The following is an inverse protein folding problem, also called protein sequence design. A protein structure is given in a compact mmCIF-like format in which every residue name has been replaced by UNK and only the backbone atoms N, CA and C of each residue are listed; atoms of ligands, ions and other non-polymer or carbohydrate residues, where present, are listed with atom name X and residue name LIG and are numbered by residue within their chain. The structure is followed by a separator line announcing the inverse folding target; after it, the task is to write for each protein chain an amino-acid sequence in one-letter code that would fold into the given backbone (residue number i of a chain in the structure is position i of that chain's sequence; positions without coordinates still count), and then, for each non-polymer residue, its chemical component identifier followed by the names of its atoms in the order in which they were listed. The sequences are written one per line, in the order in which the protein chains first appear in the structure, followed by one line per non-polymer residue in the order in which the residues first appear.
data_IF_072865095543
#
_entry.id   IF_072865095543
#
_cell.length_a   1.000
_cell.length_b   1.000
_cell.length_c   1.000
_cell.angle_alpha   90.00
_cell.angle_beta   90.00
_cell.angle_gamma   90.00
#
_symmetry.space_group_name_H-M   'P 1'
#
loop_
_entity.id
_entity.type
_entity.pdbx_description
1 polymer ?
#
# COMPACT_ATOMS: atom_id res chain seq x y z
N UNK A 1 20.14 36.95 -39.60
CA UNK A 1 20.96 37.18 -37.66
C UNK A 1 19.21 36.87 -37.26
N UNK A 2 18.98 35.37 -37.02
CA UNK A 2 17.64 35.21 -36.32
C UNK A 2 17.68 34.65 -34.77
N UNK A 3 17.43 35.28 -34.14
CA UNK A 3 17.16 35.74 -32.40
C UNK A 3 15.64 34.04 -32.43
N UNK A 4 16.36 33.12 -31.94
CA UNK A 4 15.55 32.08 -31.28
C UNK A 4 15.26 32.13 -29.71
N UNK A 5 13.79 32.72 -29.40
CA UNK A 5 13.57 32.47 -28.42
C UNK A 5 13.32 31.73 -27.72
N UNK A 6 14.24 30.91 -26.81
CA UNK A 6 13.36 29.89 -26.12
C UNK A 6 12.58 30.53 -25.10
N UNK A 7 11.06 29.86 -25.64
CA UNK A 7 10.18 29.97 -24.42
C UNK A 7 10.49 29.35 -23.23
N UNK A 8 11.11 29.49 -21.83
CA UNK A 8 11.30 28.61 -20.71
C UNK A 8 9.78 28.47 -20.49
N UNK A 9 8.91 27.62 -20.19
CA UNK A 9 7.72 27.25 -19.57
C UNK A 9 8.57 27.16 -17.87
N UNK A 10 8.19 27.91 -17.53
CA UNK A 10 8.21 28.36 -15.46
C UNK A 10 7.01 27.65 -15.03
N UNK A 11 7.26 26.68 -14.19
CA UNK A 11 6.10 25.66 -14.07
C UNK A 11 5.88 26.96 -12.78
N UNK A 12 4.13 27.65 -12.71
CA UNK A 12 4.27 28.25 -11.17
C UNK A 12 4.80 27.66 -10.21
N UNK A 13 5.46 28.65 -9.56
CA UNK A 13 5.43 28.45 -8.13
C UNK A 13 4.43 28.71 -7.14
N UNK A 14 4.06 26.80 -6.27
CA UNK A 14 3.19 27.15 -5.74
C UNK A 14 3.28 27.79 -4.38
N UNK A 15 2.49 28.62 -4.20
CA UNK A 15 2.18 29.30 -2.91
C UNK A 15 2.82 28.27 -2.06
N UNK A 16 4.07 28.30 -1.40
CA UNK A 16 4.80 28.01 0.09
C UNK A 16 3.59 28.35 1.20
N UNK A 17 3.09 27.97 1.68
CA UNK A 17 1.87 27.89 3.09
C UNK A 17 3.18 28.29 4.14
N UNK A 18 2.85 29.52 4.29
CA UNK A 18 3.54 30.51 5.37
C UNK A 18 4.31 29.46 6.57
N UNK A 19 5.51 29.24 6.31
CA UNK A 19 6.05 28.73 7.63
C UNK A 19 5.15 28.91 8.89
N UNK A 20 4.46 28.24 9.24
CA UNK A 20 3.95 28.20 11.04
C UNK A 20 4.96 27.85 11.84
N UNK A 21 5.37 29.35 12.11
CA UNK A 21 6.74 30.20 13.01
C UNK A 21 6.01 29.35 14.57
N UNK A 22 6.37 28.32 15.44
CA UNK A 22 6.74 28.13 16.75
C UNK A 22 5.98 26.80 16.95
N UNK A 23 6.52 25.63 16.55
CA UNK A 23 6.62 24.00 16.37
C UNK A 23 7.83 24.15 16.65
N UNK A 24 8.33 23.94 18.26
CA UNK A 24 9.99 23.39 18.63
C UNK A 24 9.93 21.78 17.66
N UNK A 25 10.89 21.63 16.89
CA UNK A 25 10.98 19.96 16.33
C UNK A 25 10.71 19.30 16.69
N UNK A 26 9.66 18.73 16.47
CA UNK A 26 9.08 17.42 17.41
C UNK A 26 10.09 16.19 17.32
N UNK A 27 10.51 15.94 17.96
CA UNK A 27 11.71 14.79 18.29
C UNK A 27 10.67 13.28 17.93
N UNK A 28 11.66 12.62 16.86
CA UNK A 28 11.00 11.68 16.34
C UNK A 28 11.26 10.80 17.29
N UNK A 29 9.87 9.91 17.70
CA UNK A 29 9.86 9.44 18.99
C UNK A 29 10.95 8.25 19.10
N UNK A 30 11.49 7.72 20.54
CA UNK A 30 12.51 7.23 20.34
C UNK A 30 12.91 5.84 19.85
N UNK A 31 13.67 4.98 19.78
CA UNK A 31 13.64 3.66 19.23
C UNK A 31 12.70 2.58 19.53
N UNK A 32 12.59 2.65 21.08
CA UNK A 32 12.03 1.79 21.57
C UNK A 32 10.47 1.92 21.55
N UNK A 33 10.29 3.34 21.08
CA UNK A 33 8.83 3.36 20.78
C UNK A 33 8.68 3.01 20.06
N UNK A 34 9.02 3.15 18.64
CA UNK A 34 8.75 2.14 17.40
C UNK A 34 8.76 0.82 17.21
N UNK A 35 9.82 0.39 18.10
CA UNK A 35 9.73 -1.06 17.73
C UNK A 35 9.16 -1.73 18.90
N UNK A 36 8.59 -1.00 19.68
CA UNK A 36 6.90 -1.45 20.82
C UNK A 36 6.01 -1.47 19.84
N UNK A 37 5.95 -0.60 19.27
CA UNK A 37 4.64 -0.18 17.94
C UNK A 37 4.62 -0.96 17.44
N UNK A 38 5.43 -1.17 16.90
CA UNK A 38 5.59 -2.68 15.52
C UNK A 38 5.32 -4.16 16.14
N UNK A 39 6.52 -3.97 17.41
CA UNK A 39 6.11 -5.69 18.49
C UNK A 39 4.33 -5.91 18.63
N UNK A 40 3.42 -4.64 19.22
CA UNK A 40 2.30 -4.91 19.57
C UNK A 40 1.40 -5.47 18.68
N UNK A 41 1.62 -5.39 17.31
CA UNK A 41 1.06 -5.88 16.43
C UNK A 41 1.18 -7.20 16.06
N UNK A 42 2.12 -8.16 16.63
CA UNK A 42 1.87 -9.78 16.95
C UNK A 42 0.99 -10.19 18.22
N UNK A 43 1.17 -9.76 19.38
CA UNK A 43 0.24 -10.24 20.19
C UNK A 43 -1.43 -9.86 19.54
N UNK A 44 -1.70 -8.56 18.92
CA UNK A 44 -2.89 -8.05 18.91
C UNK A 44 -3.41 -9.33 17.64
N UNK A 45 -2.62 -9.45 16.62
CA UNK A 45 -2.74 -10.71 15.60
C UNK A 45 -3.22 -11.73 16.09
N UNK A 46 -2.16 -12.31 16.69
CA UNK A 46 -2.79 -13.68 17.58
C UNK A 46 -4.55 -13.82 17.90
N UNK A 47 -4.49 -12.31 19.33
CA UNK A 47 -5.71 -12.09 19.63
C UNK A 47 -7.37 -12.10 19.00
N UNK A 48 -6.79 -11.62 17.49
CA UNK A 48 -7.99 -11.25 16.62
C UNK A 48 -7.75 -12.39 15.94
N UNK A 49 -6.76 -13.34 15.75
CA UNK A 49 -7.41 -15.27 15.10
C UNK A 49 -8.23 -15.69 15.79
N UNK A 50 -7.48 -15.59 17.44
CA UNK A 50 -8.92 -16.27 18.43
C UNK A 50 -9.94 -15.42 18.60
N UNK A 51 -10.19 -13.89 18.12
CA UNK A 51 -11.54 -13.36 18.88
C UNK A 51 -11.69 -12.09 17.63
N UNK A 52 -12.38 -12.83 16.44
CA UNK A 52 -12.25 -11.55 15.01
C UNK A 52 -13.43 -10.54 15.74
N UNK A 53 -13.78 -10.30 17.03
CA UNK A 53 -14.44 -8.45 17.29
C UNK A 53 -13.42 -7.80 18.43
N UNK A 54 -11.94 -8.64 18.19
CA UNK A 54 -10.58 -7.73 18.60
C UNK A 54 -10.61 -7.00 17.17
N UNK A 55 -10.75 -7.81 15.90
CA UNK A 55 -10.20 -7.07 14.73
C UNK A 55 -11.28 -6.09 14.36
N UNK A 56 -12.70 -6.14 14.72
CA UNK A 56 -13.75 -5.51 14.38
C UNK A 56 -13.40 -4.11 15.33
N UNK A 57 -13.07 -4.04 16.54
CA UNK A 57 -13.30 -3.23 17.59
C UNK A 57 -11.84 -2.88 16.96
N UNK A 58 -10.75 -2.82 16.84
CA UNK A 58 -9.21 -2.64 16.59
C UNK A 58 -9.95 -1.30 14.94
N UNK A 59 -10.63 -1.94 13.84
CA UNK A 59 -11.04 -1.24 13.14
C UNK A 59 -11.63 -0.09 13.19
N UNK A 60 -12.53 -0.16 13.96
CA UNK A 60 -13.52 1.09 14.68
C UNK A 60 -12.75 2.27 15.31
N UNK A 61 -12.17 1.10 16.07
CA UNK A 61 -10.98 2.59 16.98
C UNK A 61 -10.05 3.01 15.83
N UNK A 62 -9.25 2.60 15.18
CA UNK A 62 -8.84 2.98 14.10
C UNK A 62 -9.11 4.19 13.08
N UNK A 63 -10.94 4.01 12.68
CA UNK A 63 -11.46 5.35 11.83
C UNK A 63 -11.69 6.26 12.68
N UNK A 64 -12.74 6.02 14.48
CA UNK A 64 -12.61 7.19 14.86
C UNK A 64 -11.32 7.82 15.64
N UNK A 65 -9.95 7.36 15.53
CA UNK A 65 -8.70 8.14 15.60
C UNK A 65 -8.63 8.89 14.37
N UNK A 66 -8.38 8.07 13.23
CA UNK A 66 -8.54 8.94 11.97
C UNK A 66 -9.29 10.10 11.83
N UNK A 67 -10.87 9.84 12.02
CA UNK A 67 -11.56 11.20 11.66
C UNK A 67 -11.11 12.49 13.60
N UNK A 68 -10.46 11.75 14.20
CA UNK A 68 -10.18 13.06 15.09
C UNK A 68 -8.72 13.44 15.01
N UNK A 69 -8.02 12.81 13.97
CA UNK A 69 -7.13 13.40 13.52
C UNK A 69 -7.07 14.07 12.41
N UNK A 70 -8.39 14.32 11.34
CA UNK A 70 -8.19 14.83 10.22
C UNK A 70 -9.07 16.02 11.22
N UNK A 71 -9.83 16.04 11.64
CA UNK A 71 -10.64 17.42 12.46
C UNK A 71 -9.26 17.93 13.09
N UNK A 72 -8.42 17.62 13.85
CA UNK A 72 -7.47 18.16 14.61
C UNK A 72 -6.62 19.39 14.43
N UNK A 73 -6.96 20.56 14.64
CA UNK A 73 -6.45 21.89 14.42
C UNK A 73 -5.00 21.74 13.96
N UNK A 74 -4.04 22.23 12.95
CA UNK A 74 -2.93 22.48 12.52
C UNK A 74 -2.57 20.88 12.84
N UNK A 75 -2.66 20.30 12.16
CA UNK A 75 -2.54 18.58 12.42
C UNK A 75 -2.71 17.96 10.98
N UNK A 76 -2.94 18.20 9.74
CA UNK A 76 -3.64 17.42 8.60
C UNK A 76 -2.45 16.62 8.61
N UNK A 77 -1.12 16.58 8.64
CA UNK A 77 -0.16 15.41 8.50
C UNK A 77 -0.46 14.38 8.77
N UNK A 78 -0.92 14.23 10.22
CA UNK A 78 -1.58 12.81 11.01
C UNK A 78 -2.61 12.52 9.93
N UNK A 79 -3.37 13.09 9.50
CA UNK A 79 -4.55 12.51 8.63
C UNK A 79 -3.59 10.96 7.63
N UNK A 80 -2.74 11.53 6.97
CA UNK A 80 -1.77 10.43 6.07
C UNK A 80 -1.44 9.29 6.88
N UNK A 81 -1.03 9.98 8.24
CA UNK A 81 -0.43 8.35 9.17
C UNK A 81 -1.58 7.75 9.48
N UNK A 82 -2.36 8.13 9.71
CA UNK A 82 -4.38 7.58 9.95
C UNK A 82 -4.40 6.58 8.61
N UNK A 83 -4.54 7.43 7.96
CA UNK A 83 -4.75 6.53 6.37
C UNK A 83 -3.84 5.55 6.04
N UNK A 84 -2.50 5.52 6.26
CA UNK A 84 -1.67 4.67 5.56
C UNK A 84 -1.82 3.21 6.48
N UNK A 85 -1.76 3.55 8.03
CA UNK A 85 -2.62 2.85 8.96
C UNK A 85 -3.59 1.93 8.40
N UNK A 86 -4.23 2.51 8.10
CA UNK A 86 -6.05 1.64 8.04
C UNK A 86 -5.44 1.06 6.39
N UNK A 87 -5.02 1.94 5.63
CA UNK A 87 -4.80 1.17 4.08
C UNK A 87 -3.76 -0.53 4.23
N UNK A 88 -2.74 -0.26 5.32
CA UNK A 88 -1.88 -1.41 5.51
C UNK A 88 -2.86 -2.64 6.44
N UNK A 89 -3.50 -2.23 7.00
CA UNK A 89 -4.66 -3.13 8.29
C UNK A 89 -5.58 -3.45 7.76
N UNK A 90 -6.31 -2.87 6.55
CA UNK A 90 -7.59 -3.86 5.88
C UNK A 90 -7.44 -5.14 5.21
N UNK A 91 -5.88 -5.61 4.69
CA UNK A 91 -6.19 -6.88 4.75
C UNK A 91 -5.91 -8.15 6.05
N UNK A 92 -5.29 -7.44 7.29
CA UNK A 92 -5.52 -7.70 8.38
C UNK A 92 -6.74 -7.80 8.72
N UNK A 93 -7.89 -7.08 8.79
CA UNK A 93 -8.80 -6.86 9.36
C UNK A 93 -10.04 -8.16 8.26
N UNK A 94 -9.67 -8.78 7.20
CA UNK A 94 -9.79 -9.55 6.32
C UNK A 94 -9.49 -10.96 6.66
N UNK A 95 -8.61 -11.17 7.01
CA UNK A 95 -7.89 -12.41 7.37
C UNK A 95 -7.97 -12.46 8.93
N UNK A 96 -8.75 -12.12 9.88
CA UNK A 96 -9.44 -12.37 11.13
C UNK A 96 -10.71 -12.11 10.95
N UNK A 97 -11.18 -11.86 9.77
CA UNK A 97 -12.61 -11.80 10.18
C UNK A 97 -13.71 -11.14 10.29
N UNK A 98 -13.14 -9.73 10.48
CA UNK A 98 -13.71 -8.83 11.49
C UNK A 98 -15.21 -7.98 10.52
N UNK A 99 -16.12 -8.07 11.26
CA UNK A 99 -17.43 -7.97 11.34
C UNK A 99 -17.69 -6.37 10.76
N UNK A 100 -16.46 -5.59 9.15
CA UNK A 100 -17.00 -4.80 8.83
C UNK A 100 -17.61 -4.85 7.50
N UNK A 101 -17.97 -3.93 6.56
CA UNK A 101 -18.20 -4.37 5.44
C UNK A 101 -17.15 -4.38 4.69
N UNK A 102 -17.22 -4.72 3.39
CA UNK A 102 -16.23 -5.42 2.51
C UNK A 102 -15.15 -4.27 2.19
N UNK A 103 -15.63 -3.26 1.92
CA UNK A 103 -14.19 -2.21 1.39
C UNK A 103 -14.54 -1.13 2.21
N UNK A 104 -14.57 -1.93 3.49
CA UNK A 104 -14.71 -0.64 4.99
C UNK A 104 -13.35 0.51 4.73
N UNK A 105 -11.89 -0.69 4.61
CA UNK A 105 -10.63 -0.12 4.66
C UNK A 105 -10.55 1.23 3.34
N UNK A 106 -11.00 1.06 2.65
CA UNK A 106 -11.73 1.78 1.13
C UNK A 106 -12.51 3.51 1.69
N UNK A 107 -13.31 3.01 1.95
CA UNK A 107 -14.37 4.04 2.60
C UNK A 107 -13.90 4.63 4.11
N UNK A 108 -13.01 4.27 4.62
CA UNK A 108 -12.53 5.15 6.01
C UNK A 108 -11.51 6.25 5.44
N UNK A 109 -10.53 4.96 4.68
CA UNK A 109 -9.32 6.21 4.18
C UNK A 109 -9.98 7.48 3.50
N UNK A 110 -11.07 7.37 2.65
CA UNK A 110 -12.19 8.26 1.57
C UNK A 110 -12.40 9.14 2.39
N UNK A 111 -12.83 9.18 3.29
CA UNK A 111 -13.72 9.25 4.41
C UNK A 111 -12.69 10.35 5.31
N UNK A 112 -11.48 9.70 5.85
CA UNK A 112 -10.71 11.08 6.58
C UNK A 112 -10.14 11.72 5.79
N UNK A 113 -9.72 11.19 4.17
CA UNK A 113 -9.17 12.55 3.53
C UNK A 113 -10.53 13.23 3.11
N UNK A 114 -11.20 13.31 2.83
CA UNK A 114 -12.37 14.12 2.70
C UNK A 114 -12.76 15.25 3.87
N UNK A 115 -13.21 14.70 5.07
CA UNK A 115 -12.99 15.78 6.17
C UNK A 115 -11.42 16.58 6.31
N UNK A 116 -10.01 16.20 5.74
CA UNK A 116 -9.37 16.47 5.81
C UNK A 116 -8.81 17.92 4.62
N UNK A 117 -9.46 17.44 3.02
CA UNK A 117 -9.52 18.13 2.07
C UNK A 117 -10.99 19.77 2.54
N UNK A 118 -12.03 19.30 3.25
CA UNK A 118 -12.55 20.27 3.57
C UNK A 118 -12.23 21.28 4.33
N UNK A 119 -10.99 21.03 5.20
CA UNK A 119 -9.78 22.15 5.83
C UNK A 119 -8.90 22.63 5.01
N UNK A 120 -8.57 22.32 3.88
CA UNK A 120 -8.18 23.08 3.28
C UNK A 120 -8.09 24.35 2.90
N UNK A 121 -7.41 25.47 2.70
CA UNK A 121 -7.95 26.72 2.29
C UNK A 121 -6.71 27.28 2.09
N UNK A 122 -6.34 28.11 0.61
CA UNK A 122 -7.10 27.81 -0.72
C UNK A 122 -7.54 26.75 -0.77
N UNK A 123 -8.56 26.20 -1.34
CA UNK A 123 -8.66 24.62 -1.65
C UNK A 123 -8.73 24.93 -3.31
N UNK A 124 -7.47 24.21 -4.26
CA UNK A 124 -7.19 24.15 -5.51
C UNK A 124 -7.26 22.81 -6.12
N UNK A 125 -8.69 23.18 -7.14
CA UNK A 125 -9.00 21.83 -8.19
C UNK A 125 -7.91 21.51 -9.40
N UNK A 126 -6.80 20.97 -9.39
CA UNK A 126 -7.01 20.46 -10.72
C UNK A 126 -7.43 20.19 -11.95
N UNK A 127 -7.33 20.72 -13.01
CA UNK A 127 -8.25 20.74 -13.96
C UNK A 127 -7.96 19.27 -14.48
N UNK A 128 -7.55 18.35 -14.27
CA UNK A 128 -6.60 16.71 -14.93
C UNK A 128 -7.47 16.02 -13.66
N UNK A 129 -7.76 16.28 -12.60
CA UNK A 129 -8.47 15.85 -11.72
C UNK A 129 -10.50 15.61 -11.89
N UNK A 130 -10.50 17.18 -12.47
CA UNK A 130 -11.81 17.02 -12.72
C UNK A 130 -12.30 16.36 -14.09
N UNK A 131 -11.40 16.41 -14.81
CA UNK A 131 -11.37 15.77 -16.41
C UNK A 131 -11.31 14.00 -16.11
N UNK A 132 -11.13 13.49 -14.69
CA UNK A 132 -10.61 11.96 -14.81
C UNK A 132 -11.91 11.80 -14.11
N UNK A 133 -13.07 12.50 -13.33
CA UNK A 133 -13.98 11.94 -12.74
C UNK A 133 -15.40 11.99 -14.10
N UNK A 134 -14.96 13.05 -14.99
CA UNK A 134 -15.87 13.38 -15.78
C UNK A 134 -15.85 12.51 -17.27
N UNK A 135 -14.76 11.51 -17.20
CA UNK A 135 -13.88 11.23 -18.42
C UNK A 135 -14.88 9.07 -17.58
N UNK A 136 -15.23 9.15 -16.49
CA UNK A 136 -15.56 7.82 -15.71
C UNK A 136 -16.94 7.85 -15.79
N UNK A 137 -18.02 9.05 -15.52
CA UNK A 137 -19.77 9.35 -15.73
C UNK A 137 -20.30 8.63 -17.47
N UNK A 138 -19.61 8.90 -18.46
CA UNK A 138 -19.98 7.65 -19.32
C UNK A 138 -20.42 6.47 -19.56
N UNK A 139 -19.46 6.19 -18.32
CA UNK A 139 -19.62 4.40 -18.44
C UNK A 139 -20.73 4.14 -17.67
N UNK A 140 -21.49 5.25 -16.59
CA UNK A 140 -22.60 4.94 -15.74
C UNK A 140 -23.93 4.79 -16.42
N UNK A 141 -24.03 5.26 -17.79
CA UNK A 141 -25.17 5.81 -18.95
C UNK A 141 -25.66 3.97 -19.35
N UNK A 142 -25.24 3.13 -19.84
CA UNK A 142 -24.96 1.68 -19.78
C UNK A 142 -26.19 1.23 -18.79
N UNK A 143 -25.09 1.12 -17.91
CA UNK A 143 -25.51 0.29 -16.44
C UNK A 143 -27.27 0.80 -16.21
N UNK A 144 -27.09 2.36 -16.07
CA UNK A 144 -28.54 2.67 -15.98
C UNK A 144 -29.74 1.84 -16.64
N UNK A 145 -29.29 2.17 -18.13
CA UNK A 145 -30.26 1.59 -19.51
C UNK A 145 -30.57 0.30 -18.90
N UNK A 146 -29.55 -0.76 -18.62
CA UNK A 146 -29.95 -2.08 -18.54
C UNK A 146 -29.90 -2.50 -17.33
N UNK A 147 -29.86 -2.32 -16.50
CA UNK A 147 -30.30 -2.34 -15.01
C UNK A 147 -30.96 -1.95 -14.37
N UNK A 148 -31.84 -2.83 -13.37
CA UNK A 148 -32.64 -1.82 -12.17
C UNK A 148 -31.99 -1.01 -11.82
N UNK A 149 -32.87 -0.29 -11.30
CA UNK A 149 -32.43 1.01 -10.21
C UNK A 149 -31.67 0.71 -8.72
N UNK A 150 -32.09 -0.50 -8.61
CA UNK A 150 -31.52 -1.22 -7.25
C UNK A 150 -29.84 -1.68 -8.03
N UNK A 151 -29.88 -2.85 -8.70
CA UNK A 151 -28.56 -3.73 -9.39
C UNK A 151 -27.84 -2.20 -9.99
N UNK A 152 -28.66 -1.48 -10.02
CA UNK A 152 -27.67 -0.49 -11.08
C UNK A 152 -27.00 0.36 -10.01
N UNK A 153 -27.22 1.32 -8.87
CA UNK A 153 -26.29 1.72 -7.64
C UNK A 153 -25.73 0.88 -6.95
N UNK A 154 -25.89 -0.58 -7.05
CA UNK A 154 -25.17 -1.53 -6.63
C UNK A 154 -23.79 -1.14 -7.49
N UNK A 155 -24.08 -1.85 -8.07
CA UNK A 155 -22.80 -1.39 -9.47
C UNK A 155 -22.19 -0.53 -9.66
N UNK A 156 -22.94 0.58 -10.06
CA UNK A 156 -21.98 1.80 -9.93
C UNK A 156 -21.53 2.29 -8.72
N UNK A 157 -21.77 1.79 -7.95
CA UNK A 157 -20.93 2.16 -5.79
C UNK A 157 -19.84 1.42 -6.42
N UNK A 158 -20.35 0.09 -6.31
CA UNK A 158 -18.90 -1.28 -6.37
C UNK A 158 -17.77 -0.53 -7.12
N UNK A 159 -17.92 -0.37 -8.50
CA UNK A 159 -16.99 0.03 -9.49
C UNK A 159 -16.24 1.74 -9.71
N UNK A 160 -17.29 2.35 -8.81
CA UNK A 160 -16.81 4.11 -9.15
C UNK A 160 -15.95 4.54 -7.77
N UNK A 161 -16.73 3.87 -6.49
CA UNK A 161 -15.92 4.42 -4.67
C UNK A 161 -14.51 4.30 -4.75
N UNK A 162 -14.33 3.25 -6.00
CA UNK A 162 -12.26 2.49 -5.26
C UNK A 162 -11.90 4.66 -6.12
N UNK A 163 -12.15 4.76 -7.57
CA UNK A 163 -12.08 6.52 -8.21
C UNK A 163 -12.49 7.48 -7.74
N UNK A 164 -13.84 7.58 -6.58
CA UNK A 164 -14.06 8.75 -5.82
C UNK A 164 -13.16 9.19 -4.88
N UNK A 165 -12.42 7.37 -4.04
CA UNK A 165 -11.57 7.89 -3.26
C UNK A 165 -10.08 8.34 -3.40
N UNK A 166 -9.82 7.48 -4.81
CA UNK A 166 -8.57 7.99 -5.41
C UNK A 166 -8.41 9.52 -6.17
N UNK A 167 -9.86 10.07 -6.14
CA UNK A 167 -9.68 11.76 -6.67
C UNK A 167 -9.65 12.05 -5.34
N UNK A 168 -10.13 11.80 -3.98
CA UNK A 168 -10.37 12.85 -3.35
C UNK A 168 -9.12 12.85 -2.32
N UNK A 169 -7.77 11.73 -2.37
CA UNK A 169 -7.15 11.71 -2.03
C UNK A 169 -5.97 12.43 -3.18
N UNK A 170 -5.65 12.43 -4.07
CA UNK A 170 -5.34 13.02 -4.93
C UNK A 170 -5.89 14.62 -4.91
N UNK A 171 -6.51 15.10 -5.21
CA UNK A 171 -7.24 16.25 -4.47
C UNK A 171 -6.34 16.82 -3.17
N UNK A 172 -6.30 16.11 -1.89
CA UNK A 172 -5.84 16.50 -0.89
C UNK A 172 -4.12 16.40 -1.24
N UNK A 173 -3.44 15.52 -2.16
CA UNK A 173 -1.97 15.97 -2.28
C UNK A 173 -1.60 16.87 -3.43
N UNK A 174 -2.68 17.17 -4.04
CA UNK A 174 -2.59 18.26 -5.13
C UNK A 174 -2.29 19.75 -4.24
N UNK A 175 -3.04 19.93 -3.17
CA UNK A 175 -2.84 20.87 -2.00
C UNK A 175 -2.43 20.57 -0.92
N UNK A 176 -1.15 19.59 -0.68
CA UNK A 176 -0.48 19.42 0.63
C UNK A 176 0.49 18.83 0.40
N UNK A 177 1.61 19.27 0.74
CA UNK A 177 3.13 18.50 0.64
C UNK A 177 3.38 18.29 1.98
N UNK A 178 3.52 16.83 1.58
CA UNK A 178 4.56 15.54 2.71
C UNK A 178 5.91 16.34 3.52
N UNK A 179 6.23 16.10 4.61
CA UNK A 179 7.72 16.41 4.91
C UNK A 179 8.28 15.66 4.61
N UNK A 180 9.64 15.14 4.92
CA UNK A 180 10.75 14.31 4.54
C UNK A 180 10.46 13.33 6.06
N UNK A 181 9.78 14.29 7.42
CA UNK A 181 9.56 13.34 8.72
C UNK A 181 8.26 12.95 8.77
N UNK A 182 7.24 13.52 7.56
CA UNK A 182 6.12 12.94 7.67
C UNK A 182 6.29 11.76 7.06
N UNK A 183 7.16 11.24 5.94
CA UNK A 183 6.87 10.27 4.98
C UNK A 183 7.42 9.34 6.24
N UNK A 184 8.32 9.59 7.00
CA UNK A 184 9.13 8.63 7.73
C UNK A 184 8.28 8.23 8.57
N UNK A 185 6.83 8.95 9.27
CA UNK A 185 6.03 8.33 9.66
C UNK A 185 5.08 7.55 9.01
N UNK A 186 4.49 8.09 7.31
CA UNK A 186 3.84 7.44 6.62
C UNK A 186 4.03 5.87 6.62
N UNK A 187 5.67 6.00 6.37
CA UNK A 187 6.12 4.49 5.91
C UNK A 187 6.02 3.71 7.54
N UNK A 188 6.56 4.01 8.58
CA UNK A 188 6.42 3.66 10.07
C UNK A 188 4.95 3.09 10.22
N UNK A 189 4.39 4.14 9.79
CA UNK A 189 2.27 3.87 10.11
C UNK A 189 2.20 2.01 9.60
N UNK A 190 2.65 1.90 7.92
CA UNK A 190 2.38 0.97 7.09
C UNK A 190 2.76 -0.01 7.33
N UNK A 191 4.23 -0.35 8.18
CA UNK A 191 4.90 -1.44 8.69
C UNK A 191 4.13 -2.38 9.54
N UNK A 192 3.22 -1.39 10.65
CA UNK A 192 2.71 -1.65 12.01
C UNK A 192 1.54 -3.07 11.58
N UNK A 193 0.49 -2.48 10.82
CA UNK A 193 -0.08 -3.70 10.67
C UNK A 193 0.15 -4.70 9.59
N UNK A 194 1.31 -4.67 8.54
CA UNK A 194 2.11 -5.66 8.49
C UNK A 194 2.73 -6.54 9.08
N UNK A 195 3.12 -5.92 9.98
CA UNK A 195 3.25 -7.40 11.33
C UNK A 195 2.06 -7.94 11.80
N UNK A 196 1.48 -7.25 11.92
CA UNK A 196 0.17 -8.41 12.05
C UNK A 196 -0.33 -9.05 10.56
N UNK A 197 -0.28 -8.92 9.54
CA UNK A 197 -0.66 -9.97 8.35
C UNK A 197 0.57 -10.86 8.55
N UNK A 198 2.14 -10.74 8.38
CA UNK A 198 2.74 -11.63 8.76
C UNK A 198 2.40 -12.26 9.94
N UNK A 199 2.11 -11.55 10.84
CA UNK A 199 1.77 -12.74 11.99
C UNK A 199 1.01 -13.76 12.08
N UNK A 200 -0.88 -13.42 11.66
CA UNK A 200 -1.23 -14.44 11.12
C UNK A 200 -1.04 -15.42 10.28
N UNK A 201 -0.63 -15.13 8.65
CA UNK A 201 0.16 -15.74 7.93
C UNK A 201 0.91 -17.33 8.40
N UNK A 202 2.00 -16.24 9.51
CA UNK A 202 3.00 -17.11 9.80
C UNK A 202 2.47 -17.98 11.00
N UNK A 203 1.48 -17.55 11.95
CA UNK A 203 0.40 -18.98 12.59
C UNK A 203 -0.14 -19.90 11.81
N UNK A 204 -0.99 -19.28 10.97
CA UNK A 204 -1.64 -20.07 9.86
C UNK A 204 -0.76 -21.22 9.60
N UNK A 205 0.81 -21.01 8.66
CA UNK A 205 1.67 -21.87 8.30
C UNK A 205 2.02 -22.90 9.58
N UNK A 206 2.45 -22.72 10.67
CA UNK A 206 2.51 -23.13 12.01
C UNK A 206 1.25 -24.45 12.58
N UNK A 207 0.18 -23.73 12.33
CA UNK A 207 -0.66 -24.68 13.22
C UNK A 207 -1.81 -25.17 12.28
N UNK A 208 -1.52 -25.33 10.96
CA UNK A 208 -2.51 -26.17 9.87
C UNK A 208 -1.68 -26.89 8.75
N UNK A 209 -2.11 -28.07 8.70
CA UNK A 209 -1.81 -28.83 7.84
C UNK A 209 -1.81 -28.40 6.33
N UNK A 210 0.06 -28.06 5.64
CA UNK A 210 -0.55 -27.27 4.63
C UNK A 210 0.25 -28.16 3.30
N UNK A 211 -0.62 -28.50 2.23
CA UNK A 211 -0.20 -29.25 1.09
C UNK A 211 0.44 -28.04 0.44
N UNK A 212 1.73 -28.30 -0.38
CA UNK A 212 2.48 -27.46 -0.95
C UNK A 212 2.52 -28.04 -2.76
N UNK A 213 1.71 -27.25 -3.36
CA UNK A 213 0.84 -27.40 -4.98
C UNK A 213 1.73 -26.38 -5.45
N UNK A 214 1.86 -25.91 -6.70
CA UNK A 214 2.27 -24.79 -7.62
C UNK A 214 1.38 -23.81 -7.95
N UNK A 215 0.27 -23.80 -6.84
CA UNK A 215 -0.65 -23.35 -6.93
C UNK A 215 -0.68 -21.97 -5.52
N UNK A 216 -1.37 -20.68 -6.31
CA UNK A 216 -1.97 -19.70 -5.04
C UNK A 216 -2.31 -20.68 -3.40
N UNK A 217 -1.37 -20.14 -2.26
CA UNK A 217 -1.91 -21.25 -1.01
C UNK A 217 -2.85 -20.30 0.03
N UNK A 218 -3.95 -20.44 0.06
CA UNK A 218 -4.77 -19.95 0.87
C UNK A 218 -4.59 -20.13 2.62
N UNK A 219 -4.45 -21.10 2.61
CA UNK A 219 -3.23 -21.65 3.88
C UNK A 219 -2.60 -20.67 4.28
N UNK A 220 -1.45 -21.33 3.64
CA UNK A 220 0.05 -20.50 4.02
C UNK A 220 -0.35 -18.97 3.76
N UNK A 221 -1.58 -18.20 3.51
CA UNK A 221 -1.81 -16.52 3.72
C UNK A 221 -2.91 -16.25 4.62
N UNK A 222 -3.09 -17.18 5.77
CA UNK A 222 -3.91 -17.10 6.63
C UNK A 222 -5.45 -17.17 6.75
N UNK A 223 -5.95 -18.38 5.89
CA UNK A 223 -6.59 -18.32 5.17
C UNK A 223 -7.55 -17.06 4.14
N UNK A 224 -7.22 -16.26 3.87
CA UNK A 224 -6.88 -14.99 2.96
C UNK A 224 -6.48 -14.92 1.82
N UNK A 225 -6.70 -14.10 0.52
CA UNK A 225 -6.72 -13.99 -0.80
C UNK A 225 -5.15 -14.13 -0.85
N UNK A 226 -4.47 -14.94 -1.24
CA UNK A 226 -3.01 -14.87 -1.52
C UNK A 226 -2.63 -13.63 -2.37
N UNK A 227 -3.28 -13.58 -3.70
CA UNK A 227 -2.60 -12.14 -3.59
C UNK A 227 -2.38 -10.68 -3.24
N UNK A 228 -3.52 -10.40 -2.06
CA UNK A 228 -4.04 -9.62 -1.42
C UNK A 228 -2.88 -9.56 -0.02
N UNK A 229 -2.57 -10.36 0.55
CA UNK A 229 -1.69 -10.98 1.58
C UNK A 229 -0.26 -10.46 0.83
N UNK A 230 -0.04 -11.15 0.08
CA UNK A 230 1.17 -11.27 -1.32
C UNK A 230 1.91 -9.62 -0.98
N UNK A 231 0.50 -9.25 -1.42
CA UNK A 231 0.98 -7.36 -2.45
C UNK A 231 1.31 -6.89 -0.99
N UNK A 232 -0.11 -6.60 0.14
CA UNK A 232 0.12 -6.29 2.14
C UNK A 232 1.76 -5.85 2.10
N UNK A 233 2.42 -7.65 2.25
CA UNK A 233 3.60 -8.12 3.06
C UNK A 233 4.49 -7.29 2.26
N UNK A 234 4.10 -7.13 0.99
CA UNK A 234 5.42 -6.35 -0.23
C UNK A 234 5.15 -4.92 -0.32
N UNK A 235 4.32 -4.25 0.24
CA UNK A 235 4.12 -2.71 0.62
C UNK A 235 4.65 -2.70 1.84
N UNK A 236 4.62 -3.19 3.06
CA UNK A 236 5.34 -3.39 4.27
C UNK A 236 6.72 -3.42 4.08
N UNK A 237 7.32 -4.46 3.20
CA UNK A 237 8.93 -4.84 3.00
C UNK A 237 9.68 -3.65 1.89
N UNK A 238 8.49 -3.03 1.02
CA UNK A 238 8.89 -1.54 0.22
C UNK A 238 9.24 -0.64 1.51
N UNK A 239 8.34 -0.36 2.19
CA UNK A 239 8.12 0.58 3.52
C UNK A 239 9.41 0.55 4.18
N UNK A 240 9.97 -0.71 4.33
CA UNK A 240 10.87 -1.18 5.26
C UNK A 240 12.42 -0.42 5.26
N UNK A 241 12.34 -1.18 3.45
CA UNK A 241 13.67 -0.65 2.60
C UNK A 241 13.55 0.74 2.51
N UNK A 242 12.65 1.12 2.36
CA UNK A 242 12.54 3.12 1.67
C UNK A 242 13.29 3.74 3.15
N UNK A 243 12.32 3.18 4.31
CA UNK A 243 13.31 3.60 5.16
C UNK A 243 14.53 3.44 5.73
N UNK A 244 14.91 2.46 5.14
CA UNK A 244 16.61 2.30 5.74
C UNK A 244 17.55 2.95 4.60
N UNK A 245 16.79 3.35 3.33
CA UNK A 245 17.40 3.77 1.88
C UNK A 245 17.46 5.61 2.19
N UNK A 246 16.35 5.84 2.91
CA UNK A 246 16.28 7.48 2.75
C UNK A 246 16.61 8.06 4.18
N UNK A 247 16.51 7.25 5.28
CA UNK A 247 17.16 8.10 6.21
C UNK A 247 17.95 7.53 6.97
N UNK A 248 18.91 8.33 7.91
CA UNK A 248 19.68 8.00 8.70
C UNK A 248 19.69 7.51 10.19
N UNK A 249 19.34 6.49 9.93
CA UNK A 249 18.82 5.38 11.12
C UNK A 249 19.96 4.89 12.05
N UNK A 250 19.62 4.82 13.20
CA UNK A 250 20.66 3.78 14.21
C UNK A 250 20.27 2.62 13.89
N UNK A 251 22.11 2.10 14.26
CA UNK A 251 22.12 0.88 14.16
C UNK A 251 20.86 -0.35 13.90
N UNK A 252 20.29 -0.56 15.35
CA UNK A 252 19.59 -1.56 15.75
C UNK A 252 18.15 -1.08 15.48
N UNK A 253 17.45 0.10 14.67
CA UNK A 253 16.57 0.34 13.96
C UNK A 253 16.62 -0.30 12.66
N UNK A 254 17.64 0.06 12.16
CA UNK A 254 18.37 -0.94 10.45
C UNK A 254 18.14 -2.33 10.65
N UNK A 255 18.58 -2.72 11.36
CA UNK A 255 18.34 -4.10 11.81
C UNK A 255 17.45 -4.96 11.71
N UNK A 256 16.38 -4.37 12.60
CA UNK A 256 15.40 -4.36 13.11
C UNK A 256 14.18 -4.28 11.76
N UNK A 257 14.38 -3.52 10.72
CA UNK A 257 13.74 -2.86 9.55
C UNK A 257 14.36 -3.96 8.57
N UNK A 258 15.91 -4.39 8.71
CA UNK A 258 15.82 -5.14 7.22
C UNK A 258 15.40 -6.89 8.04
N UNK A 259 15.40 -7.07 8.95
CA UNK A 259 14.50 -8.35 9.69
C UNK A 259 13.15 -8.80 9.09
N UNK A 260 12.73 -7.20 9.28
CA UNK A 260 11.22 -7.40 8.76
C UNK A 260 11.10 -7.47 7.59
N UNK A 261 11.80 -6.79 6.88
CA UNK A 261 11.63 -6.33 5.52
C UNK A 261 12.09 -8.16 5.12
N UNK A 262 13.25 -8.79 5.39
CA UNK A 262 13.45 -10.11 4.91
C UNK A 262 12.22 -11.00 5.57
N UNK A 263 11.20 -11.06 6.48
CA UNK A 263 9.97 -12.10 7.11
C UNK A 263 9.24 -11.60 5.89
N UNK A 264 8.89 -10.16 5.87
CA UNK A 264 7.69 -10.07 4.84
C UNK A 264 7.89 -10.69 3.37
N UNK A 265 8.98 -10.58 3.27
CA UNK A 265 9.49 -11.42 1.87
C UNK A 265 9.20 -12.87 2.32
N UNK A 266 10.28 -13.29 2.80
CA UNK A 266 9.34 -15.08 3.06
C UNK A 266 8.06 -15.36 3.19
N UNK A 267 7.23 -14.77 4.14
CA UNK A 267 5.88 -14.81 4.08
C UNK A 267 5.63 -14.67 2.76
N UNK A 268 5.39 -13.46 1.92
CA UNK A 268 5.13 -13.58 0.19
C UNK A 268 5.46 -14.24 -0.42
N UNK A 269 6.47 -14.99 -0.21
CA UNK A 269 7.15 -16.26 -1.20
C UNK A 269 5.85 -17.14 -0.86
N UNK A 270 5.69 -17.64 0.67
CA UNK A 270 4.82 -18.61 1.03
C UNK A 270 3.53 -18.63 0.87
N UNK A 271 2.73 -18.03 0.27
CA UNK A 271 1.66 -17.23 -0.30
C UNK A 271 1.23 -18.19 -1.41
N UNK A 272 2.68 -18.76 -2.49
CA UNK A 272 2.61 -19.03 -3.70
C UNK A 272 1.65 -17.81 -5.11
N UNK A 273 1.59 -16.35 -4.40
CA UNK A 273 0.87 -15.45 -5.19
C UNK A 273 2.16 -14.50 -5.47
N UNK A 274 2.55 -15.10 -6.94
CA UNK A 274 3.28 -13.99 -7.81
C UNK A 274 3.25 -12.66 -7.99
N UNK A 275 2.10 -12.04 -7.87
CA UNK A 275 1.64 -10.42 -8.22
C UNK A 275 2.64 -9.78 -7.46
N UNK A 276 2.28 -10.28 -5.78
CA UNK A 276 2.94 -9.34 -4.65
C UNK A 276 4.61 -9.05 -5.09
N UNK A 277 5.44 -10.50 -4.87
CA UNK A 277 6.48 -10.34 -5.21
C UNK A 277 7.24 -10.07 -6.79
N UNK A 278 6.37 -10.10 -7.84
CA UNK A 278 7.11 -8.96 -8.54
C UNK A 278 6.58 -7.27 -8.32
N UNK A 279 5.73 -7.30 -8.23
CA UNK A 279 5.20 -5.57 -7.51
C UNK A 279 6.20 -5.72 -6.81
N UNK A 280 6.86 -5.95 -5.30
CA UNK A 280 7.99 -5.80 -4.84
C UNK A 280 9.11 -5.26 -5.59
N UNK A 281 9.16 -6.22 -6.54
CA UNK A 281 10.72 -6.32 -7.31
C UNK A 281 10.96 -5.26 -8.65
N UNK A 282 9.57 -5.30 -9.22
CA UNK A 282 9.45 -3.52 -10.12
C UNK A 282 9.65 -2.43 -9.00
N UNK A 283 9.08 -2.32 -7.64
CA UNK A 283 9.17 -1.49 -6.98
C UNK A 283 10.41 -0.88 -6.82
N UNK A 284 11.21 -2.09 -6.14
CA UNK A 284 12.56 -2.03 -5.74
C UNK A 284 13.18 -1.53 -6.77
N UNK A 285 13.08 -2.29 -8.06
CA UNK A 285 14.03 -1.96 -8.69
C UNK A 285 13.91 -0.27 -9.88
N UNK A 286 12.66 0.07 -9.97
CA UNK A 286 12.45 1.74 -10.03
C UNK A 286 12.95 2.81 -9.05
N UNK A 287 13.00 2.13 -7.58
CA UNK A 287 13.82 3.21 -6.92
C UNK A 287 14.45 3.24 -6.67
N UNK A 288 15.44 2.25 -7.14
CA UNK A 288 17.11 1.69 -7.45
C UNK A 288 17.50 2.74 -8.38
N UNK A 289 16.86 2.39 -9.32
CA UNK A 289 17.17 3.41 -10.50
C UNK A 289 17.46 4.60 -10.13
N UNK A 290 16.16 4.96 -10.04
CA UNK A 290 15.96 6.55 -9.37
C UNK A 290 16.72 7.32 -8.29
N UNK A 291 17.59 5.95 -7.82
CA UNK A 291 18.94 6.21 -6.39
C UNK A 291 20.12 6.49 -7.06
N UNK A 292 20.02 5.79 -8.40
CA UNK A 292 21.16 5.54 -8.95
C UNK A 292 22.04 6.94 -9.37
N UNK A 293 20.70 7.80 -9.76
CA UNK A 293 20.87 9.20 -10.69
C UNK A 293 20.87 10.18 -9.38
N UNK A 294 21.20 9.71 -7.93
CA UNK A 294 20.92 10.49 -6.67
C UNK A 294 22.06 11.05 -6.49
N UNK A 295 22.55 12.62 -6.43
CA UNK A 295 23.94 13.18 -5.87
C UNK A 295 24.34 12.49 -4.81
N UNK A 296 23.50 12.32 -3.72
CA UNK A 296 24.26 11.93 -2.51
C UNK A 296 24.73 10.33 -2.25
N UNK A 297 26.25 10.27 -2.65
CA UNK A 297 26.95 9.04 -2.34
C UNK A 297 26.77 7.92 -1.45
N UNK A 298 26.35 8.52 -0.19
CA UNK A 298 26.15 7.72 1.16
C UNK A 298 25.08 6.94 1.18
N UNK A 299 23.76 7.88 0.46
CA UNK A 299 22.72 6.97 0.25
C UNK A 299 22.40 5.82 -1.04
N UNK A 300 23.35 6.50 -1.72
CA UNK A 300 23.65 5.59 -3.24
C UNK A 300 24.48 3.76 -2.71
N UNK A 301 25.36 4.09 -1.91
CA UNK A 301 26.09 2.91 -1.35
C UNK A 301 25.70 2.58 -0.32
N UNK A 302 24.35 3.08 0.53
CA UNK A 302 23.83 2.27 1.74
C UNK A 302 22.56 1.34 0.65
N UNK A 303 21.78 1.73 -0.48
CA UNK A 303 21.06 1.31 -0.98
C UNK A 303 22.19 0.19 -1.87
N UNK A 304 22.90 0.01 -2.62
CA UNK A 304 23.82 -0.78 -3.51
C UNK A 304 23.68 -2.35 -2.20
N UNK A 305 24.44 -1.73 -0.97
CA UNK A 305 25.06 -2.55 -0.37
C UNK A 305 23.85 -3.34 0.59
N UNK A 306 22.56 -2.79 0.54
CA UNK A 306 21.04 -3.50 0.93
C UNK A 306 20.67 -4.22 0.01
N UNK A 307 20.67 -3.75 -1.50
CA UNK A 307 20.40 -4.67 -2.19
C UNK A 307 21.38 -5.72 -2.76
N UNK A 308 22.42 -5.66 -2.61
CA UNK A 308 22.96 -7.00 -2.66
C UNK A 308 22.93 -7.84 -1.42
N UNK A 309 23.26 -7.55 -0.03
CA UNK A 309 23.06 -8.19 0.73
C UNK A 309 21.43 -8.90 0.90
N UNK A 310 21.21 -8.30 0.35
CA UNK A 310 19.56 -8.73 0.54
C UNK A 310 19.25 -9.96 -0.48
N UNK A 311 19.70 -9.36 -1.88
CA UNK A 311 20.20 -10.80 -2.89
C UNK A 311 20.94 -11.70 -2.36
N UNK A 312 21.77 -11.90 -2.02
CA UNK A 312 22.91 -12.46 -1.64
C UNK A 312 22.02 -13.42 -0.20
N UNK A 313 20.97 -12.78 0.30
CA UNK A 313 20.26 -13.90 1.51
C UNK A 313 19.46 -14.36 0.82
N UNK A 314 18.78 -14.10 -0.21
CA UNK A 314 17.60 -14.42 -0.85
C UNK A 314 18.03 -15.52 -1.66
N UNK A 315 18.69 -15.49 -2.69
CA UNK A 315 19.09 -16.84 -3.44
C UNK A 315 19.76 -17.50 -2.61
N UNK A 316 20.90 -17.22 -1.89
CA UNK A 316 21.94 -18.30 -1.67
C UNK A 316 21.48 -19.05 0.26
N UNK A 317 20.17 -18.72 0.71
CA UNK A 317 19.77 -19.34 1.82
C UNK A 317 18.19 -19.06 1.85
N UNK A 318 17.79 -17.76 1.44
CA UNK A 318 16.02 -18.04 1.49
C UNK A 318 15.49 -18.92 0.61
N UNK A 319 15.22 -18.61 -0.67
CA UNK A 319 14.82 -19.17 -1.41
C UNK A 319 15.33 -20.65 -1.86
N UNK A 320 16.35 -21.19 -1.63
CA UNK A 320 16.59 -22.30 -1.57
C UNK A 320 16.37 -23.48 -0.15
N UNK A 321 16.21 -22.55 0.86
CA UNK A 321 15.36 -23.40 2.23
C UNK A 321 14.09 -23.65 2.26
N UNK A 322 13.08 -22.71 1.15
CA UNK A 322 12.08 -22.51 1.24
C UNK A 322 11.77 -23.39 -0.06
N UNK A 323 11.92 -23.84 -1.43
CA UNK A 323 11.87 -24.39 -1.97
C UNK A 323 12.09 -25.75 -1.81
N UNK A 324 13.15 -26.39 -0.47
CA UNK A 324 13.07 -27.44 0.06
C UNK A 324 12.10 -28.00 0.59
N UNK A 325 11.86 -26.90 1.94
CA UNK A 325 10.35 -27.24 2.43
C UNK A 325 9.42 -27.42 1.94
N UNK A 326 8.73 -26.58 1.04
CA UNK A 326 7.91 -26.88 0.16
C UNK A 326 7.66 -28.16 -1.03
N UNK A 327 8.81 -28.86 -1.19
CA UNK A 327 9.28 -29.98 -1.69
C UNK A 327 9.35 -29.44 -3.41
N UNK A 328 9.80 -28.09 -3.50
CA UNK A 328 10.09 -28.10 -5.09
C UNK A 328 9.03 -27.47 -5.51
N UNK A 329 7.80 -27.16 -4.67
CA UNK A 329 6.69 -26.97 -5.26
C UNK A 329 6.84 -25.07 -5.89
N UNK A 330 7.83 -24.46 -5.27
CA UNK A 330 8.00 -22.66 -4.86
C UNK A 330 8.43 -22.40 -6.68
N UNK A 331 9.30 -23.69 -6.59
CA UNK A 331 10.37 -23.52 -7.63
C UNK A 331 9.52 -23.88 -9.52
N UNK A 332 8.78 -24.64 -9.28
CA UNK A 332 7.80 -25.02 -9.82
C UNK A 332 6.42 -23.65 -9.80
N UNK A 333 6.25 -22.86 -9.39
CA UNK A 333 5.64 -21.99 -9.04
C UNK A 333 6.38 -20.59 -9.98
N UNK A 334 7.03 -20.34 -9.50
CA UNK A 334 7.82 -19.40 -10.13
C UNK A 334 8.52 -18.71 -11.32
N UNK A 335 8.81 -20.02 -11.44
CA UNK A 335 9.28 -20.55 -12.98
C UNK A 335 8.17 -20.87 -14.17
N UNK A 336 7.15 -21.23 -13.68
CA UNK A 336 5.59 -21.20 -14.49
C UNK A 336 5.37 -19.99 -15.01
N UNK A 337 5.61 -19.76 -16.29
CA UNK A 337 4.95 -18.27 -17.09
C UNK A 337 3.53 -18.56 -17.56
N UNK A 338 2.69 -19.53 -17.04
CA UNK A 338 1.23 -19.33 -17.01
C UNK A 338 0.94 -18.19 -16.60
N UNK A 339 0.00 -17.47 -17.52
CA UNK A 339 -0.54 -16.18 -16.72
C UNK A 339 -2.11 -15.94 -16.33
N UNK A 340 -2.47 -17.73 -15.99
CA UNK A 340 -3.77 -17.88 -15.42
C UNK A 340 -5.12 -17.63 -15.94
N UNK A 341 -4.98 -17.27 -16.86
CA UNK A 341 -6.56 -16.81 -17.64
C UNK A 341 -6.22 -14.97 -17.70
N UNK A 342 -5.67 -14.64 -17.41
CA UNK A 342 -4.79 -13.26 -17.31
C UNK A 342 -5.06 -12.54 -18.56
N UNK A 343 -4.33 -13.32 -19.56
CA UNK A 343 -4.08 -12.81 -21.19
C UNK A 343 -5.62 -13.01 -21.98
N UNK A 344 -6.64 -14.09 -21.28
CA UNK A 344 -7.55 -14.02 -21.64
C UNK A 344 -8.47 -12.78 -21.65
N UNK A 345 -8.66 -12.47 -20.02
CA UNK A 345 -9.52 -11.50 -19.46
C UNK A 345 -8.68 -9.90 -20.19
N UNK A 346 -7.22 -9.60 -20.24
CA UNK A 346 -6.95 -8.78 -21.14
C UNK A 346 -7.63 -8.29 -22.74
N UNK A 347 -7.58 -9.70 -23.26
CA UNK A 347 -7.83 -9.73 -25.20
C UNK A 347 -9.63 -9.64 -24.21
N UNK A 348 -10.10 -9.89 -23.53
CA UNK A 348 -11.96 -9.70 -23.95
C UNK A 348 -12.13 -8.19 -23.93
N UNK A 349 -11.13 -7.47 -22.44
CA UNK A 349 -11.20 -6.62 -21.68
C UNK A 349 -10.74 -5.38 -22.93
N UNK A 350 -10.10 -5.64 -23.80
CA UNK A 350 -9.50 -5.20 -24.67
C UNK A 350 -10.68 -4.71 -26.63
N UNK A 351 -10.76 -6.23 -26.31
CA UNK A 351 -12.24 -6.31 -27.17
C UNK A 351 -13.52 -5.19 -27.06
N UNK A 352 -13.65 -5.44 -25.84
CA UNK A 352 -14.89 -4.43 -25.55
C UNK A 352 -14.63 -3.00 -25.25
N UNK A 353 -13.17 -2.74 -25.18
CA UNK A 353 -12.65 -1.34 -25.45
C UNK A 353 -13.04 -0.63 -27.28
N UNK A 354 -12.14 -1.51 -27.58
CA UNK A 354 -12.35 -1.31 -29.38
C UNK A 354 -13.97 -1.33 -29.75
N UNK A 355 -14.81 -2.37 -29.24
CA UNK A 355 -16.67 -2.30 -29.52
C UNK A 355 -17.10 -0.75 -28.98
N UNK A 356 -16.70 -0.68 -27.72
CA UNK A 356 -17.28 0.85 -26.78
C UNK A 356 -16.21 2.15 -26.17
N UNK A 357 -15.64 2.65 -27.11
CA UNK A 357 -14.08 3.12 -26.58
C UNK A 357 -14.51 4.21 -26.00
N UNK A 358 -16.08 4.99 -25.96
CA UNK A 358 -16.18 6.23 -25.69
C UNK A 358 -17.14 6.30 -23.47
N UNK A 359 -17.89 5.03 -24.03
CA UNK A 359 -19.04 4.53 -22.99
C UNK A 359 -18.72 3.11 -22.24
N UNK A 360 -18.16 2.44 -22.21
CA UNK A 360 -17.93 1.05 -22.24
C UNK A 360 -19.04 0.63 -21.88
N UNK A 361 -19.72 -0.35 -21.20
CA UNK A 361 -20.30 -1.05 -21.56
C UNK A 361 -20.76 -0.96 -19.97
N UNK A 362 -20.47 -0.05 -18.87
CA UNK A 362 -21.26 -0.16 -17.57
C UNK A 362 -20.27 -1.24 -16.46
#
# INVERSE_FOLDING_TARGET
MSHSRSVGYQLPSLPVQPEQEGLLPRRIPPIPVYLIFWALHAPLALWAVTLPQVATLHALVTLVVGIRLALAKGRLERTVYAAAYIVGAEVFWRMTEARVFWEYGKYATGLIFLLAVLRLRPLKIARLLLMYLLLLMPATVPTLMQLDLTEARQQISFNLSGHVVLFVVALFFSNYRLSEEGLQRVLTALIAPTVAIATVALHSVLTSEIVWTPQSNFKASGGFGPNQVSTALSAGALAAILLLWLFDLSVPRQLALGSMALWFIIQAFLTFSRGGVVALAVAVAGVTLSMLLSRSRVRRLRMIATVAIGLLLLFMLVYPALDRWTQGALSVRFTDTNLTGRDRIAQASWQVFMEHPLTGVG
#
